data_IF_323300565181
#
_entry.id   IF_323300565181
#
_cell.length_a   1.000
_cell.length_b   1.000
_cell.length_c   1.000
_cell.angle_alpha   90.00
_cell.angle_beta   90.00
_cell.angle_gamma   90.00
#
_symmetry.space_group_name_H-M   'P 1'
#
loop_
_entity.id
_entity.type
_entity.pdbx_description
1 polymer ?
#
# COMPACT_ATOMS: atom_id res chain seq x y z
N UNK A 1 27.43 -63.65 -65.25
CA UNK A 1 27.90 -62.41 -65.59
C UNK A 1 28.50 -61.53 -64.43
N UNK A 2 30.22 -61.51 -64.67
CA UNK A 2 31.19 -61.29 -64.83
C UNK A 2 31.12 -59.42 -64.62
N UNK A 3 32.32 -58.74 -64.30
CA UNK A 3 33.57 -59.36 -63.95
C UNK A 3 34.33 -57.61 -62.70
N UNK A 4 34.73 -58.02 -61.63
CA UNK A 4 36.14 -57.66 -61.48
C UNK A 4 37.04 -56.48 -61.93
N UNK A 5 37.36 -55.47 -61.19
CA UNK A 5 39.00 -55.14 -61.35
C UNK A 5 39.09 -53.45 -60.82
N UNK A 6 39.53 -53.48 -59.08
CA UNK A 6 40.85 -52.74 -59.11
C UNK A 6 40.76 -51.17 -59.52
N UNK A 7 41.55 -49.99 -58.43
CA UNK A 7 42.99 -49.90 -58.30
C UNK A 7 43.06 -48.88 -57.00
N UNK A 8 43.86 -49.17 -56.32
CA UNK A 8 44.30 -48.31 -55.08
C UNK A 8 44.77 -46.85 -55.44
N UNK A 9 45.05 -45.75 -54.78
CA UNK A 9 46.23 -45.40 -54.19
C UNK A 9 45.81 -43.64 -53.61
N UNK A 10 47.14 -43.72 -52.69
CA UNK A 10 47.10 -42.80 -51.39
C UNK A 10 47.23 -41.50 -52.23
N UNK A 11 47.35 -40.47 -50.92
CA UNK A 11 48.33 -39.10 -50.65
C UNK A 11 47.90 -37.72 -50.90
N UNK A 12 47.97 -37.34 -49.48
CA UNK A 12 48.21 -35.85 -49.41
C UNK A 12 47.35 -34.35 -49.73
N UNK A 13 47.30 -34.06 -47.95
CA UNK A 13 47.38 -32.94 -48.01
C UNK A 13 47.11 -31.51 -48.79
N UNK A 14 46.39 -30.62 -48.16
CA UNK A 14 46.01 -29.37 -48.26
C UNK A 14 45.35 -28.60 -47.34
N UNK A 15 46.02 -27.66 -46.30
CA UNK A 15 45.53 -27.55 -44.97
C UNK A 15 44.90 -26.11 -45.29
N UNK A 16 43.48 -26.10 -45.05
CA UNK A 16 43.02 -24.73 -44.78
C UNK A 16 42.38 -24.00 -43.10
N UNK A 17 43.08 -23.53 -42.72
CA UNK A 17 42.58 -23.19 -41.43
C UNK A 17 40.95 -22.02 -41.55
N UNK A 18 40.36 -22.22 -41.68
CA UNK A 18 39.49 -21.32 -41.70
C UNK A 18 38.57 -21.31 -39.96
N UNK A 19 39.09 -19.76 -39.96
CA UNK A 19 38.83 -19.18 -38.52
C UNK A 19 37.23 -18.87 -38.72
N UNK A 20 36.82 -19.52 -38.01
CA UNK A 20 35.36 -19.37 -37.89
C UNK A 20 35.14 -18.22 -36.64
N UNK A 21 35.55 -16.58 -36.93
CA UNK A 21 35.18 -16.13 -36.02
C UNK A 21 33.61 -16.15 -35.45
N UNK A 22 33.44 -16.36 -34.08
CA UNK A 22 32.03 -16.72 -33.30
C UNK A 22 32.20 -15.39 -32.31
N UNK A 23 31.25 -14.17 -33.34
CA UNK A 23 31.02 -13.14 -32.75
C UNK A 23 29.77 -13.50 -32.13
N UNK A 24 30.52 -13.83 -30.37
CA UNK A 24 29.22 -13.37 -29.40
C UNK A 24 28.37 -12.46 -30.02
N UNK A 25 26.88 -12.47 -29.45
CA UNK A 25 26.44 -11.32 -29.65
C UNK A 25 26.14 -10.74 -28.23
N UNK A 26 27.02 -9.35 -28.83
CA UNK A 26 27.37 -8.49 -27.29
C UNK A 26 25.57 -8.07 -26.98
N UNK A 27 25.30 -9.12 -25.52
CA UNK A 27 24.54 -8.62 -24.95
C UNK A 27 24.86 -7.03 -24.92
N UNK A 28 23.72 -5.89 -25.06
CA UNK A 28 23.40 -5.06 -25.36
C UNK A 28 23.71 -4.60 -23.71
N UNK A 29 24.11 -3.50 -23.39
CA UNK A 29 24.08 -3.52 -21.87
C UNK A 29 23.03 -2.86 -21.70
N UNK A 30 22.10 -3.21 -20.91
CA UNK A 30 20.85 -2.74 -20.84
C UNK A 30 21.46 -1.09 -19.82
N UNK A 31 20.26 -0.25 -20.84
CA UNK A 31 20.76 1.47 -20.19
C UNK A 31 21.13 1.61 -18.57
N UNK A 32 22.56 1.98 -17.92
CA UNK A 32 22.50 1.67 -16.47
C UNK A 32 21.98 2.80 -15.94
N UNK A 33 21.43 3.94 -16.70
CA UNK A 33 21.05 5.36 -16.51
C UNK A 33 19.74 5.18 -15.69
N UNK A 34 19.29 6.78 -15.51
CA UNK A 34 18.08 6.63 -14.56
C UNK A 34 16.95 7.10 -15.40
N UNK A 35 16.20 6.47 -16.15
CA UNK A 35 15.23 6.73 -17.26
C UNK A 35 14.40 7.91 -16.75
N UNK A 36 14.04 8.75 -17.15
CA UNK A 36 12.76 10.07 -17.09
C UNK A 36 11.83 10.39 -17.69
N UNK A 37 10.38 10.41 -17.38
CA UNK A 37 9.31 10.30 -17.78
C UNK A 37 8.63 11.28 -17.46
N UNK A 38 7.32 11.80 -18.13
CA UNK A 38 6.30 12.45 -17.72
C UNK A 38 5.32 12.25 -17.64
N UNK A 39 4.24 12.24 -16.78
CA UNK A 39 2.77 12.40 -17.87
C UNK A 39 1.99 13.05 -16.82
N UNK A 40 0.96 13.39 -16.66
CA UNK A 40 -0.34 14.27 -15.95
C UNK A 40 -1.72 13.12 -15.09
N UNK A 41 -1.43 13.38 -13.93
CA UNK A 41 -2.60 12.52 -13.44
C UNK A 41 -3.60 13.33 -11.94
N UNK A 42 -4.52 13.29 -12.03
CA UNK A 42 -5.28 13.81 -11.05
C UNK A 42 -5.39 13.60 -9.84
N UNK A 43 -5.00 14.18 -8.73
CA UNK A 43 -5.31 15.68 -8.60
C UNK A 43 -3.65 16.29 -8.28
N UNK A 44 -2.66 15.50 -8.94
CA UNK A 44 -1.36 15.94 -8.89
C UNK A 44 -1.01 16.75 -10.19
N UNK A 45 -1.54 16.70 -11.08
CA UNK A 45 -0.96 17.50 -12.05
C UNK A 45 0.27 16.44 -12.51
N UNK A 46 1.03 17.84 -13.13
CA UNK A 46 2.55 17.01 -13.89
C UNK A 46 2.95 16.28 -12.84
N UNK A 47 3.30 14.89 -13.06
CA UNK A 47 4.13 13.56 -12.65
C UNK A 47 5.46 13.94 -12.79
N UNK A 48 6.60 13.74 -12.11
CA UNK A 48 8.29 13.67 -13.08
C UNK A 48 8.49 11.83 -12.42
N UNK A 49 8.59 11.57 -13.11
CA UNK A 49 8.56 9.55 -13.03
C UNK A 49 10.75 9.57 -13.33
N UNK A 50 11.27 9.03 -12.01
CA UNK A 50 12.58 8.52 -11.79
C UNK A 50 12.82 7.39 -11.81
N UNK A 51 13.24 6.56 -13.37
CA UNK A 51 13.23 4.97 -12.85
C UNK A 51 14.58 4.48 -13.04
N UNK A 52 15.17 4.02 -11.67
CA UNK A 52 16.53 3.17 -11.43
C UNK A 52 16.66 2.29 -13.31
N UNK A 53 17.58 1.85 -12.89
CA UNK A 53 18.33 0.82 -14.04
C UNK A 53 18.35 -0.31 -13.40
N UNK A 54 17.03 -1.37 -13.67
CA UNK A 54 16.42 -2.48 -14.04
C UNK A 54 15.39 -2.30 -12.40
N UNK A 55 15.05 -3.37 -11.67
CA UNK A 55 13.98 -3.70 -10.84
C UNK A 55 14.32 -2.20 -9.84
N UNK A 56 12.99 -1.47 -9.20
CA UNK A 56 13.23 -0.47 -8.30
C UNK A 56 13.39 -1.48 -6.65
N UNK A 57 14.21 -1.11 -5.80
CA UNK A 57 14.07 -2.13 -4.94
C UNK A 57 13.25 -1.09 -3.58
N UNK A 58 12.91 0.12 -4.27
CA UNK A 58 11.59 0.77 -3.24
C UNK A 58 11.06 1.93 -4.14
N UNK A 59 9.51 2.51 -3.76
CA UNK A 59 9.14 3.02 -4.66
C UNK A 59 8.93 4.71 -3.20
N UNK A 60 9.08 5.86 -3.81
CA UNK A 60 9.69 6.53 -3.25
C UNK A 60 7.96 7.73 -4.03
N UNK A 61 7.33 8.67 -3.56
CA UNK A 61 6.38 9.96 -3.80
C UNK A 61 7.14 10.94 -3.31
N UNK A 62 7.32 11.65 -3.89
CA UNK A 62 8.41 13.05 -3.84
C UNK A 62 7.87 14.36 -3.94
N UNK A 63 7.32 14.71 -2.71
CA UNK A 63 6.16 16.10 -2.96
C UNK A 63 7.38 17.76 -2.44
N UNK A 64 7.15 18.12 -4.08
CA UNK A 64 7.97 19.46 -3.93
C UNK A 64 8.19 20.33 -3.07
N UNK A 65 8.52 21.53 -2.55
CA UNK A 65 8.37 22.93 -1.43
C UNK A 65 7.55 23.81 -2.67
N UNK A 66 7.35 24.69 -1.77
CA UNK A 66 6.47 26.04 -2.25
C UNK A 66 6.76 26.40 -3.97
N UNK A 67 7.64 26.22 -4.33
CA UNK A 67 8.00 26.54 -5.66
C UNK A 67 7.72 26.02 -6.34
N UNK A 68 7.20 24.68 -6.32
CA UNK A 68 7.16 23.59 -6.97
C UNK A 68 7.72 22.57 -7.23
N UNK A 69 7.78 21.88 -8.62
CA UNK A 69 8.77 20.96 -8.71
C UNK A 69 9.78 21.55 -9.39
N UNK A 70 11.24 21.48 -9.29
CA UNK A 70 12.37 22.18 -9.69
C UNK A 70 13.44 21.80 -10.08
N UNK A 71 14.63 22.30 -10.40
CA UNK A 71 15.85 21.74 -10.73
C UNK A 71 16.44 21.17 -9.49
N UNK A 72 16.36 21.77 -8.38
CA UNK A 72 16.98 20.98 -7.31
C UNK A 72 16.49 19.80 -6.74
N UNK A 73 14.84 19.98 -6.89
CA UNK A 73 14.02 18.68 -6.37
C UNK A 73 14.37 17.48 -7.20
N UNK A 74 14.15 17.73 -8.81
CA UNK A 74 14.82 16.96 -9.44
C UNK A 74 15.98 16.41 -9.68
N UNK A 75 17.07 16.92 -8.86
CA UNK A 75 18.95 16.59 -9.16
C UNK A 75 18.50 15.55 -7.75
N UNK A 76 17.51 15.83 -6.60
CA UNK A 76 17.18 14.85 -5.39
C UNK A 76 16.92 13.56 -5.56
N UNK A 77 15.69 13.73 -6.70
CA UNK A 77 14.88 12.64 -7.22
C UNK A 77 16.55 11.66 -8.26
N UNK A 78 16.80 12.47 -8.90
CA UNK A 78 17.71 11.79 -9.64
C UNK A 78 18.88 10.93 -8.45
N UNK A 79 19.45 11.67 -7.61
CA UNK A 79 20.02 10.74 -7.04
C UNK A 79 19.78 9.59 -5.75
N UNK A 80 18.24 9.54 -5.62
CA UNK A 80 17.63 8.30 -5.45
C UNK A 80 17.66 7.30 -6.25
N UNK A 81 16.96 7.76 -7.43
CA UNK A 81 17.26 6.70 -8.31
C UNK A 81 18.13 6.00 -9.02
N UNK A 82 19.29 6.59 -9.15
CA UNK A 82 20.76 6.27 -8.70
C UNK A 82 21.16 5.05 -7.78
N UNK A 83 20.27 5.39 -7.02
CA UNK A 83 20.30 4.23 -5.51
C UNK A 83 18.89 3.28 -5.79
N UNK A 84 19.15 2.87 -6.99
CA UNK A 84 17.60 1.74 -7.21
C UNK A 84 16.57 1.86 -6.74
N UNK A 85 15.90 3.32 -6.36
CA UNK A 85 14.59 3.83 -5.58
C UNK A 85 13.73 4.38 -7.72
N UNK A 86 12.52 3.98 -6.93
CA UNK A 86 11.35 4.53 -8.39
C UNK A 86 11.30 5.50 -7.68
N UNK A 87 11.18 6.84 -8.57
CA UNK A 87 11.08 8.06 -7.46
C UNK A 87 9.50 8.77 -7.92
N UNK A 88 8.58 9.12 -8.06
CA UNK A 88 7.55 9.94 -8.32
C UNK A 88 7.26 11.17 -7.83
N UNK A 89 8.13 12.82 -8.98
CA UNK A 89 7.87 13.40 -8.44
C UNK A 89 6.46 14.47 -8.34
N UNK A 90 6.40 15.32 -7.69
CA UNK A 90 4.84 15.84 -7.55
C UNK A 90 5.59 17.34 -7.13
N UNK A 91 4.25 18.35 -7.82
CA UNK A 91 4.15 19.52 -7.61
C UNK A 91 3.25 19.79 -6.45
N UNK A 92 3.59 19.99 -4.91
CA UNK A 92 2.91 20.07 -3.35
C UNK A 92 2.35 21.33 -3.92
N UNK A 93 2.28 22.90 -4.79
CA UNK A 93 1.19 24.09 -4.40
C UNK A 93 0.51 23.76 -5.64
N UNK A 94 0.35 22.79 -6.99
CA UNK A 94 -0.57 21.91 -7.15
C UNK A 94 -1.65 20.62 -6.45
N UNK A 95 -0.77 20.10 -6.21
CA UNK A 95 -1.80 19.01 -4.88
C UNK A 95 -2.81 20.15 -4.13
N UNK A 96 -1.74 20.56 -3.52
CA UNK A 96 -3.01 21.59 -2.22
C UNK A 96 -3.67 22.11 -3.15
N UNK A 97 -3.52 23.26 -4.40
CA UNK A 97 -4.49 23.86 -4.53
C UNK A 97 -5.65 22.84 -5.24
N UNK A 98 -5.76 21.57 -6.26
CA UNK A 98 -6.87 20.70 -6.18
C UNK A 98 -7.37 20.23 -5.09
N UNK A 99 -6.52 19.63 -3.83
CA UNK A 99 -7.29 19.31 -2.44
C UNK A 99 -8.08 20.23 -1.82
N UNK A 100 -7.60 21.29 -2.28
CA UNK A 100 -8.68 23.00 -1.48
C UNK A 100 -9.96 23.32 -2.11
N UNK A 101 -9.77 22.58 -3.72
CA UNK A 101 -10.74 23.00 -4.30
C UNK A 101 -11.66 21.51 -4.56
N UNK A 102 -11.65 20.05 -3.65
CA UNK A 102 -12.44 19.97 -4.19
C UNK A 102 -14.03 19.34 -3.33
N UNK A 103 -14.32 18.96 -3.08
CA UNK A 103 -16.02 18.74 -2.66
C UNK A 103 -15.56 18.03 -0.84
N UNK A 104 -14.37 17.27 -0.84
CA UNK A 104 -14.25 16.93 0.39
C UNK A 104 -14.49 17.93 1.63
N UNK A 105 -15.40 17.91 2.84
CA UNK A 105 -15.38 18.23 3.94
C UNK A 105 -14.43 18.91 4.23
N UNK A 106 -12.80 18.11 4.08
CA UNK A 106 -11.69 17.90 5.07
C UNK A 106 -10.36 17.62 4.36
N UNK A 107 -8.97 17.97 4.38
CA UNK A 107 -8.11 17.31 3.53
C UNK A 107 -7.59 16.43 4.56
N UNK A 108 -7.64 15.10 3.01
CA UNK A 108 -6.90 13.84 3.40
C UNK A 108 -6.08 13.26 2.21
N UNK A 109 -4.76 13.57 1.95
CA UNK A 109 -4.30 13.34 0.78
C UNK A 109 -3.50 12.10 0.93
N UNK A 110 -3.77 10.78 2.09
CA UNK A 110 -3.70 9.48 1.69
C UNK A 110 -4.27 8.85 0.81
N UNK A 111 -5.17 8.82 0.31
CA UNK A 111 -5.84 8.02 -0.96
C UNK A 111 -5.22 8.28 -2.18
N UNK A 112 -4.71 9.30 -2.41
CA UNK A 112 -4.06 10.29 -3.51
C UNK A 112 -3.03 9.71 -3.61
N UNK A 113 -1.81 9.96 -2.42
CA UNK A 113 -0.67 9.47 -1.95
C UNK A 113 -0.74 7.96 -2.71
N UNK A 114 -2.05 7.46 -2.09
CA UNK A 114 -1.73 5.33 -2.12
C UNK A 114 -2.05 5.22 -3.91
N UNK A 115 -3.00 5.84 -4.66
CA UNK A 115 -3.28 5.37 -5.85
C UNK A 115 -1.99 6.19 -6.58
N UNK A 116 -1.68 7.01 -6.35
CA UNK A 116 -0.14 7.53 -7.37
C UNK A 116 0.68 6.74 -6.99
N UNK A 117 1.16 6.09 -5.69
CA UNK A 117 2.33 5.37 -6.03
C UNK A 117 1.72 4.02 -6.48
N UNK A 118 0.19 3.09 -6.50
CA UNK A 118 -0.23 2.20 -7.36
C UNK A 118 0.10 2.19 -8.85
N UNK A 119 -0.46 3.42 -9.36
CA UNK A 119 -0.03 4.11 -10.76
C UNK A 119 1.49 4.16 -11.38
N UNK A 120 2.48 4.55 -10.44
CA UNK A 120 3.87 4.49 -10.64
C UNK A 120 4.29 3.24 -10.68
N UNK A 121 3.72 2.40 -9.81
CA UNK A 121 4.56 0.94 -10.11
C UNK A 121 4.06 0.31 -10.95
N UNK A 122 2.82 0.19 -11.42
CA UNK A 122 2.66 -0.79 -12.58
C UNK A 122 3.21 0.06 -13.54
N UNK A 123 3.42 1.46 -13.96
CA UNK A 123 3.78 2.09 -14.71
C UNK A 123 5.13 1.32 -15.13
N UNK A 124 5.86 1.56 -14.02
CA UNK A 124 7.46 0.77 -14.13
C UNK A 124 7.45 -0.58 -13.90
N UNK A 125 6.27 -1.48 -14.01
CA UNK A 125 6.87 -2.77 -14.56
C UNK A 125 6.93 -3.24 -13.21
N UNK A 126 6.79 -2.79 -11.79
CA UNK A 126 7.23 -3.70 -10.48
C UNK A 126 6.46 -5.23 -10.08
N UNK A 127 7.49 -5.59 -10.24
CA UNK A 127 7.15 -7.52 -9.49
C UNK A 127 6.11 -7.58 -8.62
N UNK A 128 6.27 -6.91 -7.87
CA UNK A 128 5.60 -6.51 -6.36
C UNK A 128 5.31 -5.60 -5.52
N UNK A 129 4.00 -4.83 -5.12
CA UNK A 129 3.76 -3.95 -4.53
C UNK A 129 4.68 -3.49 -3.41
N UNK A 130 5.27 -2.55 -3.56
CA UNK A 130 6.08 -1.57 -2.27
C UNK A 130 5.27 -0.34 -1.83
N UNK A 131 5.29 -0.55 -0.33
CA UNK A 131 4.62 0.23 0.35
C UNK A 131 5.41 1.30 -0.07
N UNK A 132 5.03 2.74 0.02
CA UNK A 132 6.14 4.43 -0.87
C UNK A 132 6.48 4.38 0.39
N UNK A 133 7.68 5.15 0.52
CA UNK A 133 8.40 6.17 1.22
C UNK A 133 7.90 7.05 0.86
N UNK A 134 7.46 8.30 1.69
CA UNK A 134 7.17 9.68 0.89
C UNK A 134 7.98 10.84 1.17
N UNK A 135 8.40 11.02 0.44
CA UNK A 135 9.52 12.34 0.84
C UNK A 135 8.92 13.82 0.45
N UNK A 136 9.34 14.62 1.63
CA UNK A 136 9.07 16.04 1.53
C UNK A 136 9.73 17.18 1.72
N UNK A 137 9.73 17.91 0.61
CA UNK A 137 10.65 19.25 1.03
C UNK A 137 9.53 20.65 1.08
N UNK A 138 10.36 21.45 2.09
CA UNK A 138 9.84 22.31 2.30
C UNK A 138 8.36 22.19 2.84
N UNK A 139 7.44 22.94 2.55
CA UNK A 139 5.93 22.61 2.24
C UNK A 139 4.96 21.41 2.18
N UNK A 140 5.84 20.31 1.25
CA UNK A 140 5.91 19.31 0.96
C UNK A 140 6.36 18.39 1.99
N UNK A 141 7.00 18.81 3.12
CA UNK A 141 7.74 18.03 4.03
C UNK A 141 6.85 18.25 5.15
N UNK A 142 6.07 19.41 5.27
CA UNK A 142 4.61 19.19 6.01
C UNK A 142 3.81 18.53 5.63
N UNK A 143 3.20 18.64 4.21
CA UNK A 143 2.25 17.77 3.61
C UNK A 143 2.94 16.16 4.20
N UNK A 144 4.05 15.75 3.93
CA UNK A 144 4.94 14.43 3.83
C UNK A 144 3.94 14.06 5.89
N UNK A 145 4.45 15.05 6.69
CA UNK A 145 3.95 14.69 8.10
C UNK A 145 3.02 14.62 8.45
N UNK A 146 1.98 15.52 7.19
CA UNK A 146 0.60 15.50 7.88
C UNK A 146 -0.04 14.34 7.16
N UNK A 147 0.10 13.59 5.94
CA UNK A 147 -0.11 12.15 5.38
C UNK A 147 -0.24 10.88 6.54
N UNK A 148 1.29 10.97 7.18
CA UNK A 148 1.69 10.26 7.96
C UNK A 148 0.98 10.19 9.64
N UNK A 149 0.50 11.88 9.95
CA UNK A 149 0.07 11.85 11.23
C UNK A 149 -1.54 11.84 10.88
N UNK A 150 -2.04 11.39 10.19
CA UNK A 150 -3.56 11.75 9.41
C UNK A 150 -3.68 9.61 9.69
N UNK A 151 -2.78 8.75 9.00
CA UNK A 151 -2.23 7.73 9.20
C UNK A 151 -1.37 6.90 9.65
N UNK A 152 -1.16 7.00 11.39
CA UNK A 152 -0.07 6.90 11.96
C UNK A 152 0.25 5.47 11.73
N UNK A 153 -0.55 4.31 11.28
CA UNK A 153 -0.05 2.79 11.16
C UNK A 153 -0.18 2.72 9.71
N UNK A 154 0.01 3.78 8.80
CA UNK A 154 -0.89 3.63 7.49
C UNK A 154 0.29 2.68 6.14
N UNK A 155 -0.40 3.15 4.88
CA UNK A 155 0.44 2.80 3.93
C UNK A 155 1.60 2.51 3.50
N UNK A 156 2.41 3.29 3.86
CA UNK A 156 3.88 3.79 3.48
C UNK A 156 4.64 3.12 4.51
N UNK A 157 5.82 2.72 3.63
CA UNK A 157 6.88 2.24 4.30
C UNK A 157 7.72 3.45 5.54
N UNK A 158 7.75 4.47 5.59
CA UNK A 158 8.54 5.73 5.73
C UNK A 158 8.20 6.75 5.73
N UNK A 159 8.35 7.62 5.97
CA UNK A 159 8.35 9.26 6.03
C UNK A 159 9.49 10.22 5.99
N UNK A 160 10.05 10.83 4.64
CA UNK A 160 11.50 11.11 5.15
C UNK A 160 10.53 13.09 4.79
N UNK A 161 11.11 14.24 5.62
CA UNK A 161 10.93 15.25 5.55
C UNK A 161 12.43 16.02 5.40
N UNK A 162 12.41 16.94 4.56
CA UNK A 162 13.26 18.04 4.54
C UNK A 162 12.91 19.58 4.60
N UNK A 163 13.67 20.08 5.70
CA UNK A 163 12.89 21.16 6.01
C UNK A 163 11.85 21.84 6.41
N UNK A 164 11.54 20.93 7.54
CA UNK A 164 10.36 20.44 7.97
C UNK A 164 9.87 21.54 9.17
N UNK A 165 8.60 22.51 8.71
CA UNK A 165 8.06 23.43 9.45
C UNK A 165 6.28 22.60 9.82
N UNK A 166 5.45 22.97 10.94
CA UNK A 166 4.91 22.36 11.54
C UNK A 166 3.19 23.13 10.95
N UNK A 167 3.51 24.53 10.14
CA UNK A 167 2.58 25.22 9.72
C UNK A 167 2.17 24.87 8.46
N UNK A 168 1.22 25.13 7.70
CA UNK A 168 0.80 25.02 6.30
C UNK A 168 -0.18 26.23 6.08
N UNK A 169 0.12 26.48 4.82
CA UNK A 169 -0.92 28.01 4.28
C UNK A 169 -2.54 27.22 3.66
N UNK A 170 -3.67 27.23 4.12
CA UNK A 170 -4.55 26.96 3.51
C UNK A 170 -5.99 27.43 4.18
N UNK A 171 -7.27 27.14 3.82
CA UNK A 171 -8.72 27.19 4.04
C UNK A 171 -9.41 26.06 4.56
N UNK A 172 -9.59 24.95 3.52
CA UNK A 172 -10.13 23.87 3.96
C UNK A 172 -9.62 23.42 5.42
N UNK A 173 -10.49 22.69 6.29
CA UNK A 173 -10.01 22.02 7.20
C UNK A 173 -9.32 20.69 6.85
N UNK A 174 -8.54 20.30 7.68
CA UNK A 174 -7.78 19.27 7.98
C UNK A 174 -9.02 17.79 8.39
N UNK A 175 -8.57 16.44 7.97
CA UNK A 175 -9.37 15.80 8.50
C UNK A 175 -8.87 14.83 10.02
N UNK A 176 -9.99 15.12 10.81
CA UNK A 176 -9.95 14.41 11.62
C UNK A 176 -9.20 12.91 11.76
N UNK A 177 -7.99 12.61 12.55
CA UNK A 177 -7.82 11.05 12.81
C UNK A 177 -7.11 11.18 14.37
N UNK A 178 -7.19 9.64 14.66
CA UNK A 178 -6.60 9.08 16.19
C UNK A 178 -5.36 9.79 15.97
N UNK A 179 -5.13 10.86 17.21
CA UNK A 179 -3.71 11.34 17.68
C UNK A 179 -3.32 12.67 16.41
N UNK A 180 -4.13 13.06 15.15
CA UNK A 180 -4.10 14.07 14.78
C UNK A 180 -4.79 15.31 15.15
N UNK A 181 -3.74 16.59 15.55
CA UNK A 181 -4.63 17.83 16.12
C UNK A 181 -3.78 18.49 14.35
N UNK A 182 -4.84 19.60 14.15
CA UNK A 182 -4.72 20.57 13.37
C UNK A 182 -5.47 21.88 14.01
N UNK A 183 -4.49 22.61 14.23
CA UNK A 183 -5.19 24.14 14.48
C UNK A 183 -5.20 25.20 13.90
N UNK A 184 -6.28 26.12 13.03
CA UNK A 184 -6.56 27.07 12.35
C UNK A 184 -5.31 28.42 12.94
N UNK A 185 -5.00 28.50 12.00
CA UNK A 185 -3.87 30.08 12.70
C UNK A 185 -4.01 31.23 11.47
N UNK A 186 -3.67 32.45 11.76
CA UNK A 186 -3.44 33.48 11.01
C UNK A 186 -2.30 34.39 10.85
N UNK A 187 -0.89 33.60 11.64
CA UNK A 187 0.25 34.06 11.02
C UNK A 187 1.34 32.64 10.62
N UNK A 188 2.38 32.82 10.44
CA UNK A 188 2.51 33.80 9.29
C UNK A 188 1.80 34.26 7.84
N UNK A 189 0.71 32.81 7.41
CA UNK A 189 -0.34 33.47 6.67
C UNK A 189 -1.71 32.53 7.30
N UNK A 190 -2.90 33.07 7.17
CA UNK A 190 -3.94 31.95 7.11
C UNK A 190 -3.83 30.50 6.72
N UNK A 191 -3.75 29.50 8.09
CA UNK A 191 -3.32 28.17 7.43
C UNK A 191 -3.47 27.10 8.56
N UNK A 192 -3.06 25.92 8.63
CA UNK A 192 -3.06 25.22 10.02
C UNK A 192 -1.65 24.63 10.31
N UNK A 193 -1.53 24.57 11.81
CA UNK A 193 -0.78 24.08 12.50
C UNK A 193 -0.71 23.03 12.56
N UNK A 194 -0.14 21.99 12.62
CA UNK A 194 -0.77 20.55 13.14
C UNK A 194 0.58 20.42 14.59
N UNK A 195 -0.02 19.14 15.36
CA UNK A 195 0.30 19.00 16.75
C UNK A 195 1.25 17.78 15.98
N UNK A 196 2.30 17.32 17.20
CA UNK A 196 2.54 15.92 17.43
C UNK A 196 1.91 14.68 17.23
N UNK A 197 1.63 14.04 16.48
CA UNK A 197 0.84 12.88 17.03
C UNK A 197 1.78 11.48 17.54
N UNK A 198 1.27 10.87 18.87
CA UNK A 198 1.73 10.35 19.47
C UNK A 198 1.73 8.76 19.17
N UNK A 199 0.69 8.92 18.66
CA UNK A 199 0.24 7.91 17.87
C UNK A 199 1.01 7.32 16.93
N UNK A 200 2.04 7.52 16.42
CA UNK A 200 2.62 7.61 14.85
C UNK A 200 3.63 6.41 15.47
N UNK A 201 3.26 5.17 14.72
CA UNK A 201 4.14 4.08 15.00
C UNK A 201 5.25 3.17 13.46
N UNK A 202 5.49 4.45 12.25
CA UNK A 202 5.89 4.15 11.06
C UNK A 202 7.45 4.79 11.54
N UNK A 203 8.49 4.83 11.08
CA UNK A 203 9.80 5.34 10.82
C UNK A 203 9.55 7.14 10.21
N UNK A 204 9.51 8.10 10.99
CA UNK A 204 9.54 9.20 10.61
C UNK A 204 10.97 10.08 10.23
N UNK A 205 11.55 10.25 9.45
CA UNK A 205 13.05 10.61 9.36
C UNK A 205 12.90 12.24 8.80
N UNK A 206 13.58 13.35 9.64
CA UNK A 206 13.60 14.75 9.59
C UNK A 206 14.98 15.01 9.06
N UNK A 207 15.39 15.50 8.27
CA UNK A 207 16.27 16.29 7.78
C UNK A 207 16.42 17.74 8.33
N UNK A 208 17.25 18.35 8.84
CA UNK A 208 17.46 19.51 8.84
C UNK A 208 18.71 20.14 9.36
N UNK A 209 18.73 21.48 8.09
CA UNK A 209 19.99 22.55 8.17
C UNK A 209 19.93 23.32 9.63
N UNK A 210 21.06 23.34 10.52
CA UNK A 210 20.73 24.61 12.11
C UNK A 210 21.20 25.66 11.19
N UNK A 211 21.29 25.87 9.81
CA UNK A 211 21.24 27.21 9.54
C UNK A 211 20.11 27.80 8.51
N UNK A 212 19.42 26.84 8.64
CA UNK A 212 18.06 27.24 7.71
C UNK A 212 17.41 28.01 8.44
N UNK A 213 17.63 29.52 7.43
CA UNK A 213 16.52 30.70 7.85
C UNK A 213 15.10 31.13 7.71
N UNK A 214 14.74 29.96 7.33
CA UNK A 214 13.18 29.87 6.58
C UNK A 214 12.27 29.06 7.54
N UNK A 215 13.22 28.06 8.36
CA UNK A 215 12.71 27.01 9.36
C UNK A 215 13.97 26.76 10.11
N UNK A 216 12.50 27.69 11.42
CA UNK A 216 13.32 27.15 12.54
C UNK A 216 14.10 25.90 13.07
N UNK A 217 15.57 25.94 13.54
CA UNK A 217 15.94 24.24 13.71
C UNK A 217 15.31 23.50 15.01
N UNK A 218 15.39 24.71 16.19
CA UNK A 218 15.02 24.93 17.36
C UNK A 218 13.58 24.40 17.40
N UNK A 219 12.63 24.95 16.70
CA UNK A 219 10.77 24.23 16.90
C UNK A 219 11.02 22.94 16.24
N UNK A 220 11.72 22.76 15.01
CA UNK A 220 11.74 21.41 14.16
C UNK A 220 11.88 20.60 15.50
N UNK A 221 13.43 20.78 15.38
CA UNK A 221 13.93 19.46 16.88
C UNK A 221 12.86 19.50 18.11
N UNK A 222 12.50 20.13 18.54
CA UNK A 222 11.20 20.18 19.29
C UNK A 222 10.29 19.61 19.11
N UNK A 223 9.59 19.45 18.14
CA UNK A 223 8.11 19.27 17.42
C UNK A 223 8.90 17.40 17.19
N UNK A 224 10.20 17.36 16.40
CA UNK A 224 10.31 15.60 16.07
C UNK A 224 10.41 15.17 17.69
N UNK A 225 11.53 15.79 18.80
CA UNK A 225 11.45 14.28 20.18
C UNK A 225 10.02 14.36 20.58
N UNK A 226 9.07 14.92 20.32
CA UNK A 226 7.77 14.68 20.58
C UNK A 226 7.03 13.52 19.82
N UNK A 227 7.24 13.08 18.27
CA UNK A 227 6.59 12.13 18.16
C UNK A 227 7.65 10.30 18.01
N UNK A 228 7.04 9.43 18.31
CA UNK A 228 7.41 8.07 18.44
C UNK A 228 8.06 7.79 16.78
N UNK A 229 8.75 6.92 17.16
CA UNK A 229 9.91 6.99 15.78
C UNK A 229 9.78 7.68 14.87
N UNK A 230 10.24 8.74 15.67
CA UNK A 230 10.87 9.97 14.58
C UNK A 230 12.78 9.62 15.15
N UNK A 231 13.12 10.43 13.89
CA UNK A 231 15.03 10.20 13.78
C UNK A 231 15.27 12.24 13.26
N UNK A 232 15.92 12.25 13.73
CA UNK A 232 16.37 13.73 13.51
C UNK A 232 17.70 13.49 12.75
N UNK A 233 17.91 13.68 11.65
CA UNK A 233 18.94 14.13 11.21
C UNK A 233 19.63 15.68 10.86
N UNK A 234 20.38 16.26 12.29
CA UNK A 234 20.62 17.60 12.04
C UNK A 234 22.02 17.45 10.78
N UNK A 235 21.95 19.02 10.57
CA UNK A 235 23.02 19.12 9.24
C UNK A 235 23.52 20.40 9.89
N UNK A 236 24.53 20.26 10.72
CA UNK A 236 25.21 21.69 11.46
C UNK A 236 25.58 22.84 10.51
N UNK A 237 25.94 22.27 9.27
CA UNK A 237 26.02 23.51 7.95
C UNK A 237 24.71 23.46 6.96
N UNK A 238 23.77 22.81 7.17
CA UNK A 238 22.64 22.78 6.21
C UNK A 238 21.84 23.70 6.66
N UNK A 239 21.89 24.72 5.40
CA UNK A 239 20.75 25.54 4.88
C UNK A 239 19.23 25.37 4.49
N UNK A 240 18.61 25.94 3.97
CA UNK A 240 17.13 25.58 3.61
C UNK A 240 17.30 24.72 2.16
N UNK A 241 18.00 25.14 1.61
CA UNK A 241 18.26 24.42 -0.12
C UNK A 241 18.89 23.08 -0.24
N UNK A 242 19.39 22.48 0.57
CA UNK A 242 20.21 21.25 0.84
C UNK A 242 21.07 21.04 0.20
N UNK A 243 21.66 21.78 -0.64
CA UNK A 243 22.36 22.20 -2.21
C UNK A 243 23.76 20.56 -2.05
N UNK A 244 24.21 20.69 -1.03
CA UNK A 244 25.47 20.20 -0.56
C UNK A 244 25.47 18.94 -0.61
N UNK A 245 24.04 17.99 -1.37
CA UNK A 245 23.90 16.81 -1.73
C UNK A 245 24.72 15.50 -1.39
N UNK A 246 26.20 16.01 -1.33
CA UNK A 246 27.13 14.33 -1.03
C UNK A 246 27.54 14.77 0.10
N UNK A 247 27.02 15.76 1.38
CA UNK A 247 27.36 15.48 3.00
C UNK A 247 26.11 14.80 3.62
N UNK A 248 24.85 15.44 2.87
CA UNK A 248 23.56 14.59 3.44
C UNK A 248 22.82 13.43 3.14
N UNK A 249 23.27 13.35 1.69
CA UNK A 249 22.18 12.03 0.99
C UNK A 249 23.04 10.48 1.83
N UNK A 250 24.73 9.99 2.33
CA UNK A 250 24.48 9.34 2.32
C UNK A 250 23.82 8.70 3.72
N UNK A 251 23.76 9.78 4.97
CA UNK A 251 22.90 9.78 6.03
C UNK A 251 21.72 9.28 5.99
N UNK A 252 20.85 9.83 4.94
CA UNK A 252 19.74 10.14 4.81
C UNK A 252 19.70 8.13 3.79
N UNK A 253 20.08 7.80 3.38
CA UNK A 253 20.21 6.45 3.10
C UNK A 253 20.65 5.56 3.95
N UNK A 254 21.56 5.74 4.66
CA UNK A 254 21.82 4.82 5.99
C UNK A 254 20.43 4.75 6.73
N UNK A 255 19.94 5.63 6.96
CA UNK A 255 18.67 6.18 7.64
C UNK A 255 17.64 5.37 7.15
N UNK A 256 17.75 5.53 5.67
CA UNK A 256 16.52 4.21 5.17
C UNK A 256 16.83 2.76 4.63
N UNK A 257 18.37 2.97 4.83
CA UNK A 257 18.69 1.63 4.62
C UNK A 257 17.81 0.08 5.43
N UNK A 258 17.45 0.25 6.75
CA UNK A 258 16.80 -1.08 7.31
C UNK A 258 15.21 -0.96 6.27
N UNK A 259 14.47 0.29 5.82
CA UNK A 259 13.26 -0.06 5.27
C UNK A 259 13.39 -0.41 3.80
N UNK A 260 14.76 -0.53 3.13
CA UNK A 260 15.20 -0.85 1.56
C UNK A 260 15.24 -2.34 1.84
N UNK A 261 15.32 -3.31 2.77
CA UNK A 261 15.96 -4.53 3.02
C UNK A 261 14.10 -5.22 2.39
N UNK A 262 14.12 -6.20 1.99
CA UNK A 262 13.07 -7.43 2.00
C UNK A 262 13.09 -8.15 2.93
N UNK A 263 12.01 -7.78 3.76
CA UNK A 263 12.41 -9.12 4.82
C UNK A 263 12.23 -10.64 3.96
N UNK A 264 12.71 -11.31 4.21
CA UNK A 264 13.03 -12.53 3.70
C UNK A 264 12.20 -13.46 4.42
N UNK A 265 11.04 -14.18 3.64
CA UNK A 265 10.30 -15.09 3.83
C UNK A 265 10.52 -16.43 4.47
N UNK A 266 10.16 -17.40 5.76
CA UNK A 266 10.50 -18.64 5.60
C UNK A 266 9.63 -18.77 6.68
N UNK A 267 8.18 -19.27 6.45
CA UNK A 267 6.85 -19.71 7.31
C UNK A 267 5.56 -19.65 6.97
N UNK A 268 4.85 -20.03 5.73
CA UNK A 268 3.71 -19.29 4.77
C UNK A 268 4.03 -18.21 3.93
N UNK A 269 5.29 -18.06 4.27
CA UNK A 269 5.90 -16.38 4.29
C UNK A 269 5.37 -16.38 2.93
N UNK A 270 5.46 -17.01 1.80
CA UNK A 270 5.72 -16.40 0.66
C UNK A 270 4.35 -15.71 0.09
N UNK A 271 3.71 -15.94 1.43
CA UNK A 271 2.34 -14.66 1.73
C UNK A 271 2.23 -13.28 1.69
N UNK A 272 2.05 -12.15 2.11
CA UNK A 272 2.23 -11.19 2.78
C UNK A 272 1.40 -11.03 3.42
N UNK A 273 1.34 -11.72 4.67
CA UNK A 273 0.60 -11.82 5.92
C UNK A 273 0.41 -10.31 6.64
N UNK A 274 -0.21 -10.08 7.74
CA UNK A 274 -0.36 -9.25 8.85
C UNK A 274 -0.85 -10.15 9.99
N UNK A 275 0.06 -10.00 11.22
CA UNK A 275 -0.67 -11.28 12.02
C UNK A 275 -0.82 -10.30 13.51
N UNK A 276 -1.85 -10.65 13.66
CA UNK A 276 -2.24 -9.21 15.09
C UNK A 276 -2.44 -10.37 15.96
N UNK A 277 -1.81 -10.24 17.20
CA UNK A 277 -1.76 -11.40 18.72
C UNK A 277 -3.39 -11.14 19.36
N UNK A 278 -3.90 -11.69 20.32
CA UNK A 278 -5.21 -11.32 21.20
C UNK A 278 -4.03 -10.54 22.30
N UNK A 279 -4.75 -9.90 22.93
CA UNK A 279 -4.32 -9.04 23.65
C UNK A 279 -3.87 -9.84 24.99
N UNK A 280 -2.99 -9.56 25.54
CA UNK A 280 -2.45 -10.52 26.89
C UNK A 280 -3.50 -11.12 28.03
N UNK A 281 -4.66 -10.21 28.53
CA UNK A 281 -5.62 -10.41 29.78
C UNK A 281 -6.97 -10.88 28.50
N UNK A 282 -7.01 -10.97 27.53
CA UNK A 282 -8.28 -11.06 26.52
C UNK A 282 -9.27 -12.33 27.37
N UNK A 283 -10.25 -12.51 27.29
CA UNK A 283 -10.79 -13.79 27.34
C UNK A 283 -10.50 -14.82 26.15
N UNK A 284 -10.87 -15.87 26.61
CA UNK A 284 -10.11 -16.68 25.36
C UNK A 284 -11.21 -17.34 24.63
N UNK A 285 -11.63 -17.21 23.38
CA UNK A 285 -12.41 -17.40 22.26
C UNK A 285 -12.11 -18.25 21.05
N UNK A 286 -12.36 -19.50 21.03
CA UNK A 286 -12.25 -20.28 20.51
C UNK A 286 -12.29 -19.79 18.63
N UNK A 287 -12.56 -18.67 18.09
CA UNK A 287 -12.39 -18.06 16.98
C UNK A 287 -10.94 -17.78 16.83
N UNK A 288 -10.40 -17.50 15.28
CA UNK A 288 -9.69 -16.28 14.74
C UNK A 288 -10.63 -15.91 13.55
N UNK A 289 -9.71 -14.72 13.57
CA UNK A 289 -10.22 -14.24 12.13
C UNK A 289 -8.85 -14.03 10.99
N UNK A 290 -9.50 -14.40 9.36
CA UNK A 290 -8.92 -14.11 8.70
C UNK A 290 -9.24 -12.89 8.05
N UNK A 291 -8.93 -11.80 7.60
CA UNK A 291 -9.03 -10.58 7.18
C UNK A 291 -8.87 -10.29 5.88
N UNK A 292 -9.55 -10.17 4.80
CA UNK A 292 -9.23 -9.46 3.12
C UNK A 292 -9.35 -7.77 3.38
N UNK A 293 -7.81 -6.87 2.79
CA UNK A 293 -8.45 -5.99 3.13
C UNK A 293 -9.02 -5.56 1.82
N UNK A 294 -9.45 -4.10 1.77
CA UNK A 294 -9.73 -3.25 1.03
C UNK A 294 -8.54 -3.08 -0.48
N UNK A 295 -8.87 -2.53 -1.42
CA UNK A 295 -8.00 -2.18 -2.52
C UNK A 295 -6.23 -1.04 -2.34
N UNK A 296 -6.74 -0.58 -1.13
CA UNK A 296 -5.82 0.04 -0.47
C UNK A 296 -4.45 -0.39 0.64
N UNK A 297 -4.73 -1.55 0.16
CA UNK A 297 -4.22 -2.88 0.75
C UNK A 297 -4.44 -2.45 2.84
N UNK A 298 -3.82 -3.23 3.51
CA UNK A 298 -3.49 -3.28 5.20
C UNK A 298 -3.15 -2.45 5.40
N UNK A 299 -4.62 -1.33 5.85
CA UNK A 299 -4.67 0.06 6.48
C UNK A 299 -5.58 0.42 6.65
N UNK A 300 -5.49 0.99 7.53
CA UNK A 300 -6.92 2.09 8.40
C UNK A 300 -7.62 1.09 8.93
N UNK A 301 -9.02 1.30 8.51
CA UNK A 301 -10.30 0.21 9.08
C UNK A 301 -9.86 -1.23 9.19
N UNK A 302 -9.44 -2.16 7.95
CA UNK A 302 -8.77 -3.31 8.26
C UNK A 302 -8.39 -3.53 9.26
N UNK A 303 -7.27 -2.99 9.54
CA UNK A 303 -6.04 -3.35 10.55
C UNK A 303 -6.98 -2.80 11.75
N UNK A 304 -7.56 -1.25 12.17
CA UNK A 304 -8.54 -1.09 13.12
C UNK A 304 -9.22 -1.77 13.27
N UNK A 305 -10.47 -2.91 12.34
CA UNK A 305 -11.23 -4.21 13.18
C UNK A 305 -10.17 -5.06 13.76
N UNK A 306 -9.11 -5.69 13.49
CA UNK A 306 -8.28 -6.68 13.49
C UNK A 306 -8.25 -6.52 15.29
N UNK A 307 -7.37 -5.12 15.11
CA UNK A 307 -7.19 -4.62 16.65
C UNK A 307 -8.23 -4.62 17.59
N UNK A 308 -9.52 -4.32 17.40
CA UNK A 308 -10.97 -4.68 17.60
C UNK A 308 -11.06 -5.80 18.48
N UNK A 309 -10.54 -6.73 17.27
CA UNK A 309 -11.03 -8.58 17.50
C UNK A 309 -9.86 -9.04 18.13
N UNK A 310 -8.44 -8.85 18.37
CA UNK A 310 -7.51 -8.86 19.31
C UNK A 310 -7.57 -8.72 20.66
N UNK A 311 -8.11 -7.35 20.63
CA UNK A 311 -8.59 -6.70 21.91
C UNK A 311 -10.05 -7.70 22.90
N UNK A 312 -10.37 -7.91 21.97
CA UNK A 312 -11.73 -9.18 22.33
C UNK A 312 -11.07 -10.49 22.48
N UNK A 313 -10.03 -10.88 22.32
CA UNK A 313 -9.46 -11.86 22.30
C UNK A 313 -9.05 -13.28 20.79
N UNK A 314 -9.89 -12.28 20.61
CA UNK A 314 -9.30 -13.07 18.67
C UNK A 314 -8.44 -13.15 17.68
N UNK A 315 -7.51 -13.83 17.98
CA UNK A 315 -6.36 -13.40 16.97
C UNK A 315 -6.50 -13.17 15.67
N UNK A 316 -5.91 -12.45 14.48
CA UNK A 316 -6.13 -11.91 13.21
C UNK A 316 -4.97 -12.39 12.35
N UNK A 317 -4.96 -12.63 11.43
CA UNK A 317 -4.39 -12.81 9.91
C UNK A 317 -4.95 -12.11 9.02
N UNK A 318 -4.49 -11.54 8.76
CA UNK A 318 -4.61 -9.71 7.75
C UNK A 318 -3.88 -9.95 5.94
N UNK A 319 -4.92 -10.04 5.40
CA UNK A 319 -4.17 -10.55 4.03
C UNK A 319 -4.06 -8.99 3.39
N UNK A 320 -3.23 -8.77 2.64
CA UNK A 320 -2.55 -7.44 2.33
C UNK A 320 -3.38 -7.60 0.80
N UNK A 321 -5.01 -7.13 0.42
CA UNK A 321 -5.44 -7.27 -0.54
C UNK A 321 -4.83 -6.73 -1.68
N UNK A 322 -4.14 -5.81 -1.73
CA UNK A 322 -3.31 -4.60 -2.79
C UNK A 322 -2.32 -5.69 -3.33
N UNK A 323 -1.00 -6.35 -2.26
CA UNK A 323 0.05 -6.61 -2.23
C UNK A 323 -0.42 -8.23 -2.66
N UNK A 324 -1.60 -8.87 -2.42
CA UNK A 324 -1.48 -10.44 -2.53
C UNK A 324 -2.10 -10.37 -4.10
N UNK A 325 -2.64 -9.63 -4.67
CA UNK A 325 -3.28 -9.46 -5.76
C UNK A 325 -2.72 -8.38 -6.61
N UNK A 326 -1.71 -8.03 -6.18
CA UNK A 326 -0.50 -7.11 -7.77
C UNK A 326 -0.30 -8.16 -8.79
N UNK A 327 0.06 -9.21 -8.30
CA UNK A 327 -0.40 -9.99 -9.65
C UNK A 327 -1.38 -11.30 -9.61
N UNK A 328 -1.57 -11.51 -10.63
CA UNK A 328 -2.92 -12.07 -10.77
C UNK A 328 -3.23 -12.99 -10.32
N UNK A 329 -3.97 -13.52 -9.12
CA UNK A 329 -4.92 -15.04 -8.94
C UNK A 329 -6.01 -15.45 -9.45
N UNK A 330 -5.90 -17.03 -9.37
CA UNK A 330 -7.11 -17.44 -9.40
C UNK A 330 -7.75 -17.62 -8.42
N UNK A 331 -9.23 -17.83 -8.53
CA UNK A 331 -10.06 -18.11 -7.07
C UNK A 331 -9.64 -19.51 -6.34
N UNK A 332 -9.48 -20.49 -7.02
CA UNK A 332 -8.44 -21.63 -6.91
C UNK A 332 -7.63 -21.62 -6.15
N UNK A 333 -6.32 -20.87 -6.86
CA UNK A 333 -4.81 -20.50 -6.12
C UNK A 333 -5.49 -20.18 -4.41
N UNK A 334 -6.25 -18.86 -4.82
CA UNK A 334 -6.71 -18.05 -3.26
C UNK A 334 -6.77 -18.55 -2.45
N UNK A 335 -7.93 -20.11 -2.93
CA UNK A 335 -8.73 -21.40 -1.69
C UNK A 335 -7.77 -22.01 -1.20
N UNK A 336 -6.27 -22.31 -1.52
CA UNK A 336 -5.25 -23.13 -1.58
C UNK A 336 -4.21 -22.23 -0.38
N UNK A 337 -4.08 -21.01 -0.78
CA UNK A 337 -3.52 -20.24 0.20
C UNK A 337 -4.58 -19.87 1.07
N UNK A 338 -5.42 -19.88 1.32
CA UNK A 338 -6.67 -19.35 2.58
C UNK A 338 -6.39 -20.68 3.55
N UNK A 339 -6.80 -21.70 2.35
CA UNK A 339 -6.74 -23.50 3.48
C UNK A 339 -5.00 -23.33 4.28
N UNK A 340 -4.27 -23.15 3.55
CA UNK A 340 -2.59 -22.96 4.10
C UNK A 340 -2.81 -22.27 5.26
N UNK A 341 -3.15 -20.85 5.49
CA UNK A 341 -3.38 -20.46 6.43
C UNK A 341 -4.20 -20.56 7.19
N UNK A 342 -5.34 -21.00 7.43
CA UNK A 342 -6.44 -21.64 8.50
C UNK A 342 -5.60 -22.48 8.75
N UNK A 343 -4.93 -24.02 8.30
CA UNK A 343 -4.43 -25.28 8.53
C UNK A 343 -3.16 -24.65 9.35
N UNK A 344 -2.20 -23.86 9.54
CA UNK A 344 -1.22 -23.14 10.12
C UNK A 344 -1.38 -22.35 11.38
N UNK A 345 -2.78 -21.52 10.76
CA UNK A 345 -2.94 -20.61 12.37
C UNK A 345 -4.29 -21.18 13.50
N UNK A 346 -4.76 -22.02 12.60
CA UNK A 346 -5.99 -22.58 13.77
C UNK A 346 -5.00 -23.29 13.99
N UNK A 347 -3.70 -24.59 13.84
CA UNK A 347 -3.45 -25.59 14.94
C UNK A 347 -2.67 -24.60 15.76
N UNK A 348 -1.91 -23.52 15.52
CA UNK A 348 -0.79 -22.37 16.29
C UNK A 348 -1.96 -22.03 17.55
N UNK A 349 -2.80 -21.20 17.23
CA UNK A 349 -3.71 -20.83 18.41
C UNK A 349 -4.22 -21.43 19.11
N UNK A 350 -4.30 -22.66 18.65
CA UNK A 350 -5.53 -23.26 19.11
C UNK A 350 -7.13 -23.02 18.91
N UNK A 351 -7.44 -22.30 17.86
CA UNK A 351 -8.77 -21.61 17.49
C UNK A 351 -9.06 -22.15 16.07
N UNK A 352 -9.71 -23.35 16.47
CA UNK A 352 -10.23 -24.52 15.04
C UNK A 352 -11.80 -23.29 14.30
N UNK A 353 -11.83 -22.71 14.94
CA UNK A 353 -12.96 -22.07 14.24
C UNK A 353 -12.45 -20.44 13.78
N UNK A 354 -13.04 -20.54 11.98
CA UNK A 354 -12.74 -19.02 11.44
C UNK A 354 -13.39 -18.13 11.07
N UNK A 355 -13.77 -17.03 11.41
CA UNK A 355 -14.26 -16.21 10.70
C UNK A 355 -13.38 -15.31 9.86
N UNK A 356 -14.65 -15.44 8.35
CA UNK A 356 -13.82 -14.81 6.90
C UNK A 356 -14.39 -13.25 7.13
N UNK A 357 -13.60 -12.26 6.96
CA UNK A 357 -13.92 -10.91 6.50
C UNK A 357 -13.35 -10.41 5.92
N UNK A 358 -14.21 -9.85 4.72
CA UNK A 358 -13.74 -8.94 3.67
C UNK A 358 -14.33 -7.32 3.10
N UNK A 359 -13.27 -6.92 3.49
CA UNK A 359 -13.43 -5.53 3.26
C UNK A 359 -13.29 -4.97 2.06
N UNK A 360 -14.55 -3.75 0.91
CA UNK A 360 -14.28 -3.70 -0.42
C UNK A 360 -13.98 -4.67 -1.16
N UNK A 361 -12.74 -4.63 -1.87
CA UNK A 361 -11.96 -5.74 -2.72
C UNK A 361 -11.70 -6.98 -2.18
N UNK A 362 -11.68 -6.97 -0.94
CA UNK A 362 -11.63 -8.33 -0.36
C UNK A 362 -12.98 -8.75 0.02
N UNK A 363 -13.74 -8.00 0.58
CA UNK A 363 -15.31 -8.92 0.26
C UNK A 363 -15.61 -9.14 -0.78
N UNK A 364 -15.54 -8.33 -2.26
CA UNK A 364 -15.67 -8.88 -3.56
C UNK A 364 -14.71 -10.33 -3.76
N UNK A 365 -13.66 -10.40 -3.56
CA UNK A 365 -13.05 -11.56 -3.85
C UNK A 365 -13.55 -12.95 -3.18
N UNK A 366 -13.34 -12.61 -1.35
CA UNK A 366 -13.86 -13.92 -0.65
C UNK A 366 -15.00 -14.85 -1.14
N UNK A 367 -16.12 -14.25 -1.29
CA UNK A 367 -17.04 -15.32 -1.42
C UNK A 367 -16.85 -16.61 -2.82
N UNK A 368 -16.08 -16.15 -3.60
CA UNK A 368 -15.53 -16.45 -5.14
C UNK A 368 -14.21 -17.60 -4.27
N UNK A 369 -13.47 -17.56 -3.76
CA UNK A 369 -12.23 -17.80 -2.85
C UNK A 369 -12.70 -18.86 -1.99
N UNK A 370 -13.67 -18.45 -1.10
CA UNK A 370 -14.43 -19.64 -0.33
C UNK A 370 -15.47 -20.85 -0.90
N UNK A 371 -15.60 -20.36 -1.74
CA UNK A 371 -16.24 -21.14 -2.92
C UNK A 371 -15.64 -22.71 -3.23
N UNK A 372 -14.06 -22.49 -2.86
CA UNK A 372 -13.29 -23.67 -3.64
C UNK A 372 -12.48 -24.39 -2.65
N UNK A 373 -12.77 -24.00 -1.61
CA UNK A 373 -12.34 -24.69 -0.19
C UNK A 373 -12.84 -26.25 0.13
N UNK A 374 -11.91 -26.90 0.47
CA UNK A 374 -12.83 -28.51 0.58
C UNK A 374 -13.47 -28.57 1.62
N UNK A 375 -14.23 -29.34 1.86
CA UNK A 375 -14.96 -29.58 3.06
C UNK A 375 -14.71 -29.27 4.26
N UNK A 376 -13.51 -30.09 4.48
CA UNK A 376 -12.55 -30.26 5.96
C UNK A 376 -12.65 -28.23 6.30
N UNK A 377 -11.75 -27.60 5.14
CA UNK A 377 -11.42 -26.64 5.37
C UNK A 377 -12.84 -25.70 5.38
N UNK A 378 -13.65 -26.22 4.80
CA UNK A 378 -15.47 -25.28 4.77
C UNK A 378 -16.33 -25.69 6.74
N UNK A 379 -15.64 -26.62 7.23
CA UNK A 379 -16.21 -26.78 8.40
C UNK A 379 -15.78 -26.17 9.35
N UNK A 380 -14.46 -25.23 9.10
CA UNK A 380 -13.96 -24.63 9.96
C UNK A 380 -14.46 -23.38 9.94
N UNK A 381 -14.91 -22.94 8.92
CA UNK A 381 -15.75 -21.50 8.59
C UNK A 381 -17.13 -20.80 9.63
N UNK A 382 -16.76 -20.45 10.51
CA UNK A 382 -18.13 -20.36 10.95
C UNK A 382 -18.60 -18.75 10.93
N UNK A 383 -18.53 -18.00 9.98
CA UNK A 383 -18.96 -16.94 9.34
C UNK A 383 -18.37 -16.29 8.46
N UNK A 384 -19.24 -15.58 7.42
CA UNK A 384 -18.65 -14.97 6.32
C UNK A 384 -19.27 -13.73 6.76
N UNK A 385 -18.17 -12.36 6.73
CA UNK A 385 -18.71 -10.71 6.43
C UNK A 385 -18.15 -10.12 5.84
N UNK A 386 -19.22 -9.46 5.12
CA UNK A 386 -18.94 -8.51 3.76
C UNK A 386 -19.12 -7.37 3.81
N UNK A 387 -17.98 -6.31 4.14
CA UNK A 387 -18.15 -4.84 4.21
C UNK A 387 -17.73 -4.12 3.19
N UNK A 388 -18.80 -3.22 2.23
CA UNK A 388 -18.74 -2.78 1.05
C UNK A 388 -18.57 -3.36 -0.22
N UNK A 389 -19.67 -4.72 0.07
CA UNK A 389 -19.36 -5.49 -0.79
C UNK A 389 -19.66 -4.65 -2.49
N UNK A 390 -19.24 -5.21 -3.34
CA UNK A 390 -19.81 -4.50 -4.71
C UNK A 390 -20.38 -5.57 -5.58
N UNK A 391 -20.71 -5.24 -7.04
CA UNK A 391 -21.05 -6.28 -7.89
C UNK A 391 -20.49 -7.27 -8.41
N UNK A 392 -19.25 -6.66 -8.42
CA UNK A 392 -18.25 -7.58 -9.59
C UNK A 392 -16.88 -7.86 -8.52
N UNK A 393 -16.44 -9.02 -8.42
CA UNK A 393 -15.15 -9.48 -7.98
C UNK A 393 -13.55 -9.48 -9.25
N UNK A 394 -12.89 -8.56 -9.49
CA UNK A 394 -11.58 -8.74 -9.29
C UNK A 394 -10.45 -9.48 -8.90
N UNK A 395 -9.82 -10.40 -9.73
CA UNK A 395 -8.96 -11.15 -9.04
C UNK A 395 -7.32 -10.16 -9.32
N UNK A 396 -7.31 -9.19 -9.78
CA UNK A 396 -6.20 -8.76 -10.40
C UNK A 396 -6.27 -7.26 -10.39
N UNK A 397 -5.47 -6.29 -9.58
CA UNK A 397 -5.56 -4.99 -10.03
C UNK A 397 -5.06 -4.58 -11.58
N UNK A 398 -6.23 -4.26 -12.63
CA UNK A 398 -6.43 -3.92 -13.66
C UNK A 398 -5.85 -1.97 -13.28
N UNK A 399 -5.18 -1.49 -13.61
CA UNK A 399 -4.74 0.21 -14.30
C UNK A 399 -6.42 0.27 -14.84
N UNK A 400 -7.21 -0.53 -15.82
CA UNK A 400 -8.39 -0.47 -16.64
C UNK A 400 -9.47 -0.29 -15.65
N UNK A 401 -9.54 -1.56 -14.25
CA UNK A 401 -10.48 -1.12 -13.82
C UNK A 401 -10.91 0.27 -12.90
N UNK A 402 -10.03 1.26 -12.93
CA UNK A 402 -9.82 2.52 -11.99
C UNK A 402 -9.87 3.63 -13.21
N UNK A 403 -10.58 3.05 -14.17
CA UNK A 403 -11.47 4.12 -15.41
C UNK A 403 -12.67 3.31 -15.16
N UNK A 404 -13.26 2.82 -14.25
CA UNK A 404 -14.78 2.42 -14.20
C UNK A 404 -15.12 1.29 -15.75
N UNK A 405 -13.85 0.87 -16.01
CA UNK A 405 -14.18 -0.15 -17.21
C UNK A 405 -14.17 -1.63 -16.48
N UNK A 406 -15.02 -2.55 -16.89
CA UNK A 406 -15.64 -3.50 -16.45
C UNK A 406 -14.25 -4.40 -16.90
N UNK A 407 -13.46 -5.37 -16.07
CA UNK A 407 -12.25 -6.30 -16.26
C UNK A 407 -13.50 -7.18 -17.52
N UNK A 408 -12.76 -7.79 -18.91
CA UNK A 408 -13.37 -8.72 -19.31
C UNK A 408 -13.50 -10.12 -18.46
N UNK A 409 -12.90 -10.02 -17.02
CA UNK A 409 -12.74 -11.11 -16.63
C UNK A 409 -13.24 -11.17 -15.00
N UNK A 410 -14.28 -9.98 -14.81
CA UNK A 410 -14.74 -9.77 -13.56
C UNK A 410 -16.07 -10.85 -13.28
N UNK A 411 -15.92 -11.37 -11.84
CA UNK A 411 -16.87 -12.34 -11.55
C UNK A 411 -17.93 -11.72 -10.46
N UNK A 412 -19.63 -11.82 -11.02
CA UNK A 412 -20.44 -11.07 -10.47
C UNK A 412 -20.10 -12.58 -8.77
N UNK A 413 -20.34 -11.15 -7.78
CA UNK A 413 -20.37 -11.25 -6.63
C UNK A 413 -21.45 -12.27 -5.89
N UNK A 414 -22.59 -11.84 -6.17
CA UNK A 414 -24.06 -12.26 -6.02
C UNK A 414 -24.40 -13.80 -6.19
N UNK A 415 -23.61 -14.70 -7.46
CA UNK A 415 -23.77 -15.68 -7.81
C UNK A 415 -23.03 -16.59 -7.20
N UNK A 416 -21.84 -15.98 -7.11
CA UNK A 416 -20.50 -16.91 -5.83
C UNK A 416 -21.25 -16.61 -4.49
N UNK A 417 -21.83 -15.85 -3.99
CA UNK A 417 -22.65 -15.76 -2.42
C UNK A 417 -23.69 -16.98 -2.43
N UNK A 418 -24.59 -17.03 -3.32
CA UNK A 418 -25.21 -17.67 -3.66
C UNK A 418 -25.17 -19.62 -3.83
N UNK A 419 -23.95 -19.57 -3.99
CA UNK A 419 -23.43 -20.94 -3.96
C UNK A 419 -22.96 -21.37 -2.70
N UNK A 420 -22.42 -20.55 -1.37
CA UNK A 420 -22.08 -20.87 -0.22
C UNK A 420 -23.53 -21.00 0.37
N UNK A 421 -23.47 -22.08 0.98
CA UNK A 421 -24.33 -23.00 1.77
C UNK A 421 -23.81 -23.09 3.78
N UNK A 422 -24.58 -23.21 4.56
CA UNK A 422 -24.10 -23.40 6.34
C UNK A 422 -23.34 -23.07 6.21
N UNK A 423 -23.35 -21.45 6.17
CA UNK A 423 -22.34 -20.66 7.10
C UNK A 423 -23.18 -19.04 7.12
N UNK A 424 -23.16 -18.55 8.73
CA UNK A 424 -23.47 -17.18 8.68
C UNK A 424 -23.23 -16.59 7.63
N UNK A 425 -23.59 -15.67 6.58
CA UNK A 425 -23.57 -14.59 5.84
C UNK A 425 -23.93 -13.23 6.42
N UNK A 426 -23.39 -12.49 6.34
CA UNK A 426 -23.54 -11.20 6.75
C UNK A 426 -22.97 -10.08 5.57
N UNK A 427 -23.55 -9.01 5.19
CA UNK A 427 -23.20 -8.04 4.14
C UNK A 427 -23.32 -6.79 4.62
N UNK A 428 -21.99 -5.64 5.23
CA UNK A 428 -22.60 -4.44 5.93
C UNK A 428 -22.66 -3.34 4.94
N UNK A 429 -23.26 -2.28 5.03
CA UNK A 429 -23.03 -1.41 3.58
C UNK A 429 -23.16 0.00 4.43
N UNK A 430 -22.86 0.91 4.18
CA UNK A 430 -23.15 2.36 4.52
C UNK A 430 -24.13 2.75 3.86
N UNK A 431 -24.66 3.92 5.06
CA UNK A 431 -26.02 4.38 4.41
C UNK A 431 -25.76 5.65 2.88
N UNK A 432 -24.81 5.76 3.00
CA UNK A 432 -24.45 6.45 1.84
C UNK A 432 -23.38 5.80 0.67
N UNK A 433 -23.91 4.35 0.75
CA UNK A 433 -23.07 3.67 -0.23
C UNK A 433 -24.39 3.54 -1.24
N UNK A 434 -24.51 3.75 -2.46
CA UNK A 434 -25.10 3.63 -3.73
C UNK A 434 -24.74 2.72 -3.91
N UNK A 435 -23.87 1.65 -4.42
CA UNK A 435 -23.65 0.96 -5.63
C UNK A 435 -23.01 -0.61 -4.80
N UNK A 436 -23.95 -0.62 -3.84
CA UNK A 436 -23.48 -2.28 -3.03
C UNK A 436 -24.67 -3.28 -3.40
N UNK A 437 -23.79 -4.20 -3.71
CA UNK A 437 -24.19 -5.79 -4.15
C UNK A 437 -25.38 -6.01 -2.71
N UNK A 438 -25.07 -6.00 -1.48
CA UNK A 438 -25.94 -6.35 -0.55
C UNK A 438 -27.54 -6.08 -0.37
N UNK A 439 -28.21 -5.13 -1.67
CA UNK A 439 -29.17 -5.75 -1.61
C UNK A 439 -29.98 -6.54 -2.21
N UNK A 440 -29.09 -7.37 -3.44
CA UNK A 440 -29.50 -8.06 -4.53
C UNK A 440 -29.31 -9.38 -3.96
N UNK A 441 -28.64 -9.20 -3.30
CA UNK A 441 -28.56 -10.86 -2.28
C UNK A 441 -30.01 -11.66 -2.19
N UNK A 442 -30.14 -12.54 -2.23
CA UNK A 442 -31.84 -13.11 -1.88
C UNK A 442 -32.33 -13.41 -0.46
N UNK A 443 -33.25 -13.04 -0.10
CA UNK A 443 -33.44 -12.75 1.06
C UNK A 443 -33.64 -14.27 1.92
N UNK A 444 -32.92 -14.34 3.31
CA UNK A 444 -32.39 -15.38 4.15
C UNK A 444 -31.22 -16.06 3.61
N UNK A 445 -30.44 -15.98 2.46
CA UNK A 445 -28.92 -15.75 2.40
C UNK A 445 -28.04 -15.15 3.09
N UNK A 446 -28.16 -14.04 3.52
CA UNK A 446 -27.23 -12.81 4.29
C UNK A 446 -28.17 -12.47 4.56
N UNK A 447 -27.66 -11.88 5.92
CA UNK A 447 -28.01 -10.82 7.12
C UNK A 447 -27.54 -9.60 6.56
N UNK A 448 -28.21 -8.73 5.85
CA UNK A 448 -28.05 -7.55 5.43
C UNK A 448 -28.32 -6.39 6.77
N UNK A 449 -27.37 -5.81 6.81
CA UNK A 449 -27.13 -4.80 8.31
C UNK A 449 -26.56 -3.70 7.06
N UNK A 450 -26.94 -2.13 7.80
CA UNK A 450 -27.04 -1.29 7.51
C UNK A 450 -26.17 0.06 8.53
N UNK A 451 -24.87 0.56 8.48
CA UNK A 451 -24.59 1.87 9.33
C UNK A 451 -24.52 2.38 9.05
N UNK A 452 -23.88 3.98 9.72
CA UNK A 452 -23.65 5.04 9.33
C UNK A 452 -22.40 5.15 8.37
N UNK A 453 -22.45 6.22 7.55
CA UNK A 453 -20.93 6.60 6.46
C UNK A 453 -21.31 5.95 4.96
N UNK A 454 -20.07 6.59 4.54
CA UNK A 454 -19.97 5.70 3.34
C UNK A 454 -19.09 4.62 3.30
N UNK A 455 -18.30 4.10 2.29
CA UNK A 455 -17.64 3.27 1.70
C UNK A 455 -16.36 2.78 3.20
N UNK A 456 -16.60 3.89 3.63
CA UNK A 456 -15.19 4.09 4.47
C UNK A 456 -16.03 3.57 6.27
N UNK A 457 -16.88 3.57 6.23
CA UNK A 457 -17.73 3.50 7.60
C UNK A 457 -17.41 4.77 8.67
N UNK A 458 -17.49 5.62 8.18
CA UNK A 458 -16.89 6.49 9.32
C UNK A 458 -15.78 6.11 9.71
N UNK A 459 -14.64 6.06 9.52
CA UNK A 459 -14.01 4.87 10.34
C UNK A 459 -14.39 3.78 12.01
N UNK A 460 -16.14 3.94 11.67
CA UNK A 460 -16.01 3.45 13.24
C UNK A 460 -15.39 1.41 13.12
N UNK A 461 -14.50 1.47 13.27
CA UNK A 461 -13.66 -0.02 13.53
C UNK A 461 -14.72 -0.87 14.65
N UNK A 462 -15.00 -0.10 16.04
CA UNK A 462 -15.46 -0.57 16.85
C UNK A 462 -16.59 -0.97 16.60
N UNK A 463 -17.61 -0.33 15.75
CA UNK A 463 -19.29 -0.34 15.67
C UNK A 463 -18.88 -1.96 14.61
N UNK A 464 -18.21 -2.00 13.21
CA UNK A 464 -17.77 -2.65 12.89
C UNK A 464 -17.05 -4.33 13.48
N UNK A 465 -16.65 -4.26 14.00
CA UNK A 465 -16.20 -5.47 14.89
C UNK A 465 -17.23 -5.94 16.04
N UNK A 466 -18.31 -5.40 16.48
CA UNK A 466 -19.29 -6.14 17.16
C UNK A 466 -20.19 -6.36 16.62
N UNK A 467 -20.38 -5.66 15.21
CA UNK A 467 -21.19 -6.64 14.25
C UNK A 467 -20.49 -7.96 13.61
N UNK A 468 -19.32 -8.33 13.72
CA UNK A 468 -18.49 -9.48 13.31
C UNK A 468 -18.89 -10.07 14.28
N UNK A 469 -18.54 -9.75 15.34
CA UNK A 469 -18.76 -11.10 16.47
C UNK A 469 -20.09 -11.25 16.65
N UNK A 470 -20.74 -10.31 16.68
CA UNK A 470 -22.59 -10.75 17.16
C UNK A 470 -22.94 -11.61 15.79
N UNK A 471 -23.86 -12.62 16.05
CA UNK A 471 -24.33 -13.47 14.55
C UNK A 471 -25.49 -12.94 15.12
N UNK A 472 -26.49 -12.20 16.13
CA UNK A 472 -27.62 -11.92 16.21
C UNK A 472 -28.08 -10.57 16.20
N UNK A 473 -27.19 -9.60 15.69
CA UNK A 473 -27.17 -8.45 15.95
C UNK A 473 -28.31 -7.85 14.59
N UNK A 474 -29.05 -7.77 14.55
CA UNK A 474 -30.33 -7.72 13.66
C UNK A 474 -30.72 -5.66 14.05
N UNK A 475 -29.24 -5.44 13.98
CA UNK A 475 -29.57 -4.01 13.99
C UNK A 475 -29.71 -3.11 12.97
N UNK A 476 -30.81 -2.43 12.50
CA UNK A 476 -31.04 -0.96 12.09
C UNK A 476 -30.40 -0.36 12.69
N UNK A 477 -29.48 0.38 12.88
CA UNK A 477 -29.45 1.80 12.99
C UNK A 477 -30.05 2.67 12.95
#
# INVERSE_FOLDING_TARGET
MRKIIRTMSSLVAGCLLVVTGVCAPVRASADRGVRETAYSLAPFGGIRLYRPGGQPRATALFLSGDGGWNAGTAAMARDLANRGLLVAGVSTPTLMRTLERQHDRCIDPNYALVALSRDVQHRAGVHAYMKPIIIGYSAGATVAYASLAQWPNGAYRAVLSLGFSADIPGKKPWCSAPGFRAHAIAKPARGWLFAPNRQINLPWIVVQGQRDTVVDFAAARRFVAQVPHARLIDLPQGDHDFADRARWMPRVMAALAPMLNRVDAANVDDLPLNIVTPAPRATHDDRMAVIYSGDGGWVGLDRDIAGQLAAKGIPVVGIDSLSYFWSQRTPAGAGQDLRRIIAAYSARWNRPRVMLIGYSFGADALPAIMGTLDPQTRDQIASLSLLGLGPTADFQFHLASWLNLDSAQAQPTVPAIMRLRDVPIRCIRGTLEQDSACPAIPRGLATQIVVPGGHHFDRNAALLANIVLNPASRQRV
#
